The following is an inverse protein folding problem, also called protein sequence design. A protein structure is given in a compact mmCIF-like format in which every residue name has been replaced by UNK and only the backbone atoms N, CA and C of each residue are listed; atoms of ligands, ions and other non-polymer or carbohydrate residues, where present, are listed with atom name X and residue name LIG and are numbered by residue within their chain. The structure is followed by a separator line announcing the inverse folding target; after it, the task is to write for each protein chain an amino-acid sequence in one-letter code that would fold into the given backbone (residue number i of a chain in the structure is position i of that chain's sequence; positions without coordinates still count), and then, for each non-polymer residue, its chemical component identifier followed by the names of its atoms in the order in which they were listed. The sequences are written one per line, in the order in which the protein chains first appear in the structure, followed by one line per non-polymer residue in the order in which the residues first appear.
data_IF_083622632479
#
_entry.id   IF_083622632479
#
_cell.length_a   1.000
_cell.length_b   1.000
_cell.length_c   1.000
_cell.angle_alpha   90.00
_cell.angle_beta   90.00
_cell.angle_gamma   90.00
#
_symmetry.space_group_name_H-M   'P 1'
#
loop_
_entity.id
_entity.type
_entity.pdbx_description
1 polymer ?
#
# COMPACT_ATOMS: atom_id res chain seq x y z
N UNK A 1 43.46 -17.63 -1.60
CA UNK A 1 42.51 -18.40 -1.25
C UNK A 1 41.04 -17.80 -1.72
N UNK A 2 40.30 -18.55 -2.78
CA UNK A 2 39.22 -18.42 -3.44
C UNK A 2 37.95 -18.16 -1.88
N UNK A 3 37.76 -17.46 -1.03
CA UNK A 3 37.00 -17.20 -0.28
C UNK A 3 35.49 -18.37 -0.31
N UNK A 4 35.10 -18.78 0.06
CA UNK A 4 33.81 -19.86 -0.06
C UNK A 4 32.77 -18.97 0.01
N UNK A 5 32.10 -18.40 -1.00
CA UNK A 5 30.76 -17.54 -0.84
C UNK A 5 29.23 -18.26 -1.04
N UNK A 6 28.61 -18.41 0.41
CA UNK A 6 27.08 -19.15 0.39
C UNK A 6 26.16 -19.01 -0.94
N UNK A 7 26.01 -20.14 -1.32
CA UNK A 7 25.11 -19.22 -2.47
C UNK A 7 23.97 -20.46 -2.55
N UNK A 8 22.99 -19.84 -2.96
CA UNK A 8 21.28 -20.76 -2.82
C UNK A 8 20.43 -20.58 -3.99
N UNK A 9 19.84 -21.17 -4.38
CA UNK A 9 19.51 -20.95 -5.88
C UNK A 9 18.08 -22.24 -6.21
N UNK A 10 16.83 -21.47 -6.93
CA UNK A 10 15.88 -22.35 -7.38
C UNK A 10 15.68 -22.24 -9.15
N UNK A 11 15.06 -23.17 -9.99
CA UNK A 11 15.31 -23.21 -11.24
C UNK A 11 13.77 -21.87 -12.10
N UNK A 12 14.20 -21.41 -12.45
CA UNK A 12 13.27 -20.65 -13.15
C UNK A 12 11.96 -20.54 -13.18
N UNK A 13 11.63 -21.36 -13.34
CA UNK A 13 9.92 -21.61 -13.57
C UNK A 13 9.31 -21.89 -12.16
N UNK A 14 9.96 -22.10 -11.34
CA UNK A 14 9.70 -21.92 -9.39
C UNK A 14 9.29 -21.09 -9.04
N UNK A 15 10.01 -19.31 -10.00
CA UNK A 15 10.01 -18.59 -9.54
C UNK A 15 8.81 -18.03 -8.93
N UNK A 16 7.84 -18.44 -8.98
CA UNK A 16 5.82 -18.07 -8.64
C UNK A 16 5.46 -18.48 -7.09
N UNK A 17 6.09 -20.18 -6.91
CA UNK A 17 6.06 -20.81 -5.89
C UNK A 17 7.11 -20.64 -4.73
N UNK A 18 7.90 -20.01 -4.89
CA UNK A 18 9.48 -19.42 -3.97
C UNK A 18 8.95 -18.16 -3.44
N UNK A 19 8.39 -17.08 -4.71
CA UNK A 19 7.89 -15.74 -4.23
C UNK A 19 6.81 -15.94 -3.10
N UNK A 20 6.03 -16.87 -3.79
CA UNK A 20 4.78 -17.14 -2.33
C UNK A 20 5.10 -17.31 -0.92
N UNK A 21 6.36 -18.28 -0.79
CA UNK A 21 6.52 -18.39 0.77
C UNK A 21 7.19 -17.51 1.05
N UNK A 22 8.09 -16.55 0.12
CA UNK A 22 8.94 -15.72 0.29
C UNK A 22 7.88 -14.31 1.38
N UNK A 23 6.96 -13.90 0.48
CA UNK A 23 5.73 -12.53 0.52
C UNK A 23 5.31 -13.27 1.48
N UNK A 24 4.53 -14.20 1.79
CA UNK A 24 4.04 -15.19 2.98
C UNK A 24 4.75 -14.91 4.40
N UNK A 25 5.93 -14.63 4.16
CA UNK A 25 6.66 -14.63 5.14
C UNK A 25 7.09 -13.24 5.33
N UNK A 26 6.75 -12.31 4.36
CA UNK A 26 6.65 -10.93 5.07
C UNK A 26 8.25 -10.47 4.06
N UNK A 27 8.63 -10.78 3.72
CA UNK A 27 9.90 -10.51 2.57
C UNK A 27 9.57 -9.95 1.51
N UNK A 28 10.29 -8.82 1.09
CA UNK A 28 10.39 -8.28 -0.43
C UNK A 28 11.19 -8.87 -1.38
N UNK A 29 10.93 -8.64 -2.46
CA UNK A 29 11.63 -9.60 -3.44
C UNK A 29 12.35 -8.82 -4.52
N UNK A 30 13.38 -8.62 -4.81
CA UNK A 30 13.89 -7.89 -6.04
C UNK A 30 14.31 -9.06 -6.95
N UNK A 31 13.51 -8.95 -8.35
CA UNK A 31 13.81 -9.67 -9.53
C UNK A 31 14.69 -8.81 -10.34
N UNK A 32 15.75 -9.59 -10.97
CA UNK A 32 17.09 -9.43 -10.89
C UNK A 32 17.44 -9.93 -13.30
N UNK A 33 17.19 -8.94 -13.66
CA UNK A 33 17.09 -9.80 -15.22
C UNK A 33 18.69 -9.40 -15.91
N UNK A 34 18.26 -10.06 -16.90
CA UNK A 34 19.41 -9.98 -17.75
C UNK A 34 18.69 -8.93 -19.29
N UNK A 35 19.68 -7.56 -18.91
CA UNK A 35 19.04 -6.90 -20.34
C UNK A 35 19.30 -6.39 -21.40
N UNK A 36 20.52 -7.20 -21.94
CA UNK A 36 21.65 -7.37 -22.90
C UNK A 36 21.65 -8.18 -23.28
N UNK A 37 21.27 -8.57 -25.32
CA UNK A 37 21.60 -9.85 -25.53
C UNK A 37 23.45 -10.80 -24.92
N UNK A 38 23.35 -11.51 -24.29
CA UNK A 38 24.42 -12.55 -23.85
C UNK A 38 25.27 -12.71 -25.04
N UNK A 39 24.78 -12.79 -26.04
CA UNK A 39 25.51 -13.34 -27.69
C UNK A 39 26.33 -11.97 -27.95
N UNK A 40 26.14 -10.50 -27.83
CA UNK A 40 26.32 -9.15 -27.95
C UNK A 40 27.30 -8.62 -27.24
N UNK A 41 27.55 -9.29 -26.10
CA UNK A 41 27.90 -8.75 -24.56
C UNK A 41 29.34 -9.08 -24.62
N UNK A 42 30.19 -8.19 -24.19
CA UNK A 42 31.98 -8.58 -24.23
C UNK A 42 32.01 -8.91 -22.34
N UNK A 43 32.07 -9.96 -21.86
CA UNK A 43 32.51 -10.42 -20.61
C UNK A 43 31.21 -11.02 -20.05
N UNK A 44 30.85 -10.65 -18.08
CA UNK A 44 29.47 -10.47 -17.82
C UNK A 44 28.14 -9.66 -18.44
N UNK A 45 27.11 -10.04 -18.85
CA UNK A 45 26.03 -9.85 -19.02
C UNK A 45 25.84 -8.43 -17.88
N UNK A 46 25.19 -7.29 -18.40
CA UNK A 46 24.66 -6.45 -18.00
C UNK A 46 22.82 -7.10 -16.73
N UNK A 47 23.06 -6.66 -16.01
CA UNK A 47 21.97 -6.94 -14.90
C UNK A 47 21.40 -6.00 -14.26
N UNK A 48 20.22 -6.07 -14.17
CA UNK A 48 19.15 -5.11 -13.52
C UNK A 48 18.42 -5.13 -12.74
N UNK A 49 17.71 -4.23 -11.72
CA UNK A 49 16.26 -4.75 -11.30
C UNK A 49 15.59 -4.61 -12.08
N UNK A 50 14.45 -5.54 -12.55
CA UNK A 50 13.09 -4.93 -13.53
C UNK A 50 11.97 -4.72 -12.44
N UNK A 51 11.50 -5.76 -11.25
CA UNK A 51 10.84 -5.93 -10.52
C UNK A 51 11.30 -5.85 -9.18
N UNK A 52 10.13 -5.02 -7.89
CA UNK A 52 10.79 -5.62 -6.34
C UNK A 52 8.84 -5.81 -6.11
N UNK A 53 8.94 -7.24 -5.59
CA UNK A 53 7.62 -7.74 -5.46
C UNK A 53 7.68 -7.63 -3.99
N UNK A 54 6.52 -7.27 -3.62
CA UNK A 54 6.32 -7.30 -2.07
C UNK A 54 4.40 -7.80 -1.48
N UNK A 55 4.65 -7.70 -0.67
CA UNK A 55 3.24 -8.86 -0.46
C UNK A 55 2.00 -7.81 -0.65
N UNK A 56 1.88 -6.68 -0.37
CA UNK A 56 0.78 -5.58 -0.62
C UNK A 56 0.80 -5.11 -2.45
N UNK A 57 1.79 -5.54 -3.56
CA UNK A 57 1.80 -5.48 -4.59
C UNK A 57 1.92 -6.87 -5.54
N UNK A 58 1.88 -8.19 -4.90
CA UNK A 58 1.78 -9.36 -5.24
C UNK A 58 0.65 -9.67 -6.16
N UNK A 59 0.55 -10.24 -7.43
CA UNK A 59 -0.52 -10.60 -8.02
C UNK A 59 -0.78 -11.75 -8.47
N UNK A 60 0.37 -12.62 -8.53
CA UNK A 60 0.12 -14.34 -8.56
C UNK A 60 -0.86 -14.69 -8.22
N UNK A 61 -1.28 -15.56 -8.51
CA UNK A 61 -2.71 -16.29 -8.36
C UNK A 61 -3.24 -17.13 -7.21
N UNK A 62 -1.82 -17.50 -6.75
CA UNK A 62 -1.76 -18.04 -5.61
C UNK A 62 -1.61 -17.60 -4.17
N UNK A 63 -1.42 -15.81 -4.19
CA UNK A 63 -1.56 -14.91 -3.34
C UNK A 63 -3.08 -14.47 -2.84
N UNK A 64 -3.68 -14.65 -4.13
CA UNK A 64 -4.93 -14.38 -3.80
C UNK A 64 -6.10 -15.79 -3.45
N UNK A 65 -6.18 -16.11 -2.32
CA UNK A 65 -7.22 -16.64 -1.62
C UNK A 65 -8.27 -16.54 -2.44
N UNK A 66 -8.42 -17.46 -3.07
CA UNK A 66 -9.79 -17.56 -3.96
C UNK A 66 -11.11 -16.55 -3.03
N UNK A 67 -11.24 -15.00 -3.45
CA UNK A 67 -12.31 -14.46 -3.13
C UNK A 67 -11.61 -13.44 -2.00
N UNK A 68 -10.34 -13.46 -1.84
CA UNK A 68 -9.78 -12.32 -0.80
C UNK A 68 -9.30 -11.53 -1.88
N UNK A 69 -9.48 -10.18 -0.95
CA UNK A 69 -8.94 -8.77 -1.51
C UNK A 69 -7.50 -9.19 -1.04
N UNK A 70 -6.09 -8.64 -1.81
CA UNK A 70 -4.88 -8.42 -1.21
C UNK A 70 -4.24 -7.05 -1.21
N UNK A 71 -4.80 -6.34 -0.27
CA UNK A 71 -4.63 -4.80 0.01
C UNK A 71 -3.27 -3.99 0.39
N UNK A 72 -3.06 -3.51 -0.65
CA UNK A 72 -1.94 -2.33 -0.23
C UNK A 72 -2.52 -0.96 0.62
N UNK A 73 -2.27 -0.64 1.53
CA UNK A 73 -2.76 0.51 2.63
C UNK A 73 -1.39 1.32 2.55
N UNK A 74 -2.09 2.54 2.30
CA UNK A 74 -1.31 3.93 3.22
C UNK A 74 -1.87 4.66 4.25
N UNK A 75 -1.22 5.03 5.15
CA UNK A 75 -2.00 6.10 6.14
C UNK A 75 -0.69 7.18 6.21
N UNK A 76 -1.39 8.16 6.50
CA UNK A 76 -0.80 9.52 6.64
C UNK A 76 -1.74 10.28 7.40
N UNK A 77 -0.71 11.36 8.30
CA UNK A 77 -1.45 11.63 9.58
C UNK A 77 -1.40 13.29 9.57
N UNK A 78 -2.02 14.05 9.54
CA UNK A 78 -1.79 15.58 9.86
C UNK A 78 -2.56 16.02 10.76
N UNK A 79 -2.32 17.56 11.78
CA UNK A 79 -2.79 18.31 12.82
C UNK A 79 -2.32 18.45 14.01
N UNK A 80 -2.74 19.03 14.83
CA UNK A 80 -1.67 19.78 15.73
C UNK A 80 -1.46 18.10 16.42
N UNK A 81 -0.32 17.98 16.59
CA UNK A 81 -0.04 17.01 17.51
C UNK A 81 0.54 17.17 19.20
N UNK A 82 0.45 18.03 19.72
CA UNK A 82 0.50 18.59 20.59
C UNK A 82 -0.94 18.02 21.42
N UNK A 83 -0.79 17.55 22.50
CA UNK A 83 -2.14 16.52 23.37
C UNK A 83 -2.76 17.73 23.44
N UNK A 84 -3.60 17.44 24.20
CA UNK A 84 -5.37 18.20 24.12
C UNK A 84 -4.59 19.79 25.00
N UNK A 85 -5.03 20.91 24.04
CA UNK A 85 -4.55 22.34 24.71
C UNK A 85 -5.78 22.34 25.69
N UNK A 86 -5.00 22.89 26.66
CA UNK A 86 -5.73 23.16 27.82
C UNK A 86 -6.22 24.99 28.13
N UNK A 87 -5.64 25.29 26.77
CA UNK A 87 -6.29 26.72 26.77
C UNK A 87 -7.79 27.16 25.83
N UNK A 88 -8.66 27.33 27.00
CA UNK A 88 -9.86 27.94 26.37
C UNK A 88 -10.34 28.61 25.20
N UNK A 89 -8.64 29.35 24.24
CA UNK A 89 -9.35 30.19 23.39
C UNK A 89 -8.54 30.12 22.57
N UNK A 90 -8.77 29.40 21.89
CA UNK A 90 -8.33 29.19 20.11
C UNK A 90 -9.30 28.47 19.11
N UNK A 91 -9.86 28.94 17.89
CA UNK A 91 -10.78 28.40 17.48
C UNK A 91 -10.46 26.51 16.88
N UNK A 92 -11.37 26.09 16.51
CA UNK A 92 -11.63 24.92 16.59
C UNK A 92 -10.45 24.14 16.82
N UNK A 93 -9.63 23.59 17.49
CA UNK A 93 -7.80 22.94 17.15
C UNK A 93 -8.60 21.47 16.54
N UNK A 94 -7.36 22.35 15.42
CA UNK A 94 -7.30 20.94 14.15
C UNK A 94 -7.10 19.59 14.78
N UNK A 95 -8.11 18.93 15.19
CA UNK A 95 -8.14 17.77 15.63
C UNK A 95 -7.15 16.53 14.69
N UNK A 96 -6.20 15.88 15.52
CA UNK A 96 -5.28 14.79 14.37
C UNK A 96 -6.58 13.96 13.83
N UNK A 97 -6.28 14.44 12.21
CA UNK A 97 -6.47 13.55 11.26
C UNK A 97 -6.02 12.51 10.60
N UNK A 98 -6.37 11.43 10.07
CA UNK A 98 -5.81 10.38 9.49
C UNK A 98 -6.22 10.57 7.73
N UNK A 99 -5.54 10.12 6.71
CA UNK A 99 -5.91 9.93 5.53
C UNK A 99 -5.96 8.31 5.32
N UNK A 100 -6.19 7.93 4.91
CA UNK A 100 -6.25 6.16 4.37
C UNK A 100 -6.35 6.06 2.52
N UNK A 101 -5.46 5.36 2.05
CA UNK A 101 -5.85 4.75 1.07
C UNK A 101 -5.32 3.36 1.08
N UNK A 102 -6.59 2.13 -0.01
CA UNK A 102 -6.27 1.33 -0.47
C UNK A 102 -6.48 0.89 -1.62
N UNK A 103 -5.39 0.07 -1.93
CA UNK A 103 -5.08 -0.62 -3.25
C UNK A 103 -5.36 -2.18 -3.32
N UNK A 104 -5.94 -2.65 -4.43
CA UNK A 104 -5.81 -4.41 -4.54
C UNK A 104 -5.07 -4.05 -6.36
N UNK A 105 -4.00 -4.35 -6.34
CA UNK A 105 -3.16 -4.01 -7.39
C UNK A 105 -3.71 -4.84 -8.49
N UNK A 106 -4.20 -6.52 -7.81
CA UNK A 106 -5.04 -7.34 -9.23
C UNK A 106 -6.13 -7.00 -9.50
N UNK A 107 -6.83 -6.03 -8.87
CA UNK A 107 -8.29 -6.38 -9.31
C UNK A 107 -8.46 -4.82 -10.06
N UNK A 108 -7.43 -3.97 -9.33
CA UNK A 108 -7.63 -2.53 -9.88
C UNK A 108 -8.36 -1.25 -8.71
N UNK A 109 -8.85 -1.94 -8.11
CA UNK A 109 -10.08 -1.57 -6.80
C UNK A 109 -8.77 -0.68 -6.24
N UNK A 110 -9.19 1.07 -6.00
CA UNK A 110 -8.70 1.71 -5.26
C UNK A 110 -9.61 2.66 -4.94
N UNK A 111 -9.46 2.97 -3.54
CA UNK A 111 -10.04 4.19 -2.41
C UNK A 111 -9.54 4.78 -1.60
N UNK A 112 -9.73 6.16 -1.43
CA UNK A 112 -9.59 6.54 0.11
C UNK A 112 -10.74 6.90 0.77
N UNK A 113 -10.52 7.23 2.33
CA UNK A 113 -11.29 7.96 2.99
C UNK A 113 -10.02 9.02 4.05
N UNK A 114 -10.87 9.78 4.38
CA UNK A 114 -10.59 10.42 5.96
C UNK A 114 -11.53 10.40 7.26
N UNK A 115 -10.31 9.66 8.20
CA UNK A 115 -11.03 9.54 9.99
C UNK A 115 -10.67 10.16 10.61
N UNK A 116 -11.13 9.74 12.31
CA UNK A 116 -10.18 10.35 13.23
C UNK A 116 -9.28 8.53 13.18
N UNK A 117 -8.08 9.28 13.92
CA UNK A 117 -7.21 8.26 13.50
C UNK A 117 -7.28 6.73 14.53
N UNK A 118 -8.04 7.15 15.33
CA UNK A 118 -8.99 6.34 16.47
C UNK A 118 -9.34 5.21 15.73
N UNK A 119 -10.15 5.27 14.31
CA UNK A 119 -11.02 4.36 13.76
C UNK A 119 -9.78 3.61 12.60
N UNK A 120 -8.36 4.13 12.52
CA UNK A 120 -7.38 2.89 11.82
C UNK A 120 -7.21 1.52 11.92
N UNK A 121 -7.19 1.36 13.62
CA UNK A 121 -7.39 0.05 13.87
C UNK A 121 -8.57 -1.25 13.33
N UNK A 122 -9.91 -0.16 13.15
CA UNK A 122 -10.94 -0.87 13.07
C UNK A 122 -10.75 -1.12 11.35
N UNK A 123 -10.14 -0.26 10.86
CA UNK A 123 -9.98 -0.10 9.18
C UNK A 123 -9.24 -1.00 8.59
N UNK A 124 -7.96 -1.42 9.56
CA UNK A 124 -6.68 -2.50 9.27
C UNK A 124 -7.64 -3.91 10.14
N UNK A 125 -8.39 -3.78 10.73
CA UNK A 125 -9.38 -5.33 10.86
C UNK A 125 -10.23 -5.76 9.76
N UNK A 126 -10.98 -4.91 9.17
CA UNK A 126 -12.16 -4.37 8.06
C UNK A 126 -11.22 -5.16 6.53
N UNK A 127 -10.35 -4.51 6.45
CA UNK A 127 -9.39 -4.30 4.87
C UNK A 127 -8.11 -5.56 4.91
N UNK A 128 -7.94 -6.22 6.11
CA UNK A 128 -6.35 -6.80 6.87
C UNK A 128 -5.53 -6.47 5.43
N UNK A 129 -5.57 -5.31 5.50
CA UNK A 129 -4.20 -4.96 3.82
C UNK A 129 -2.78 -6.05 4.62
N UNK A 130 -2.34 -6.54 3.62
CA UNK A 130 -0.84 -7.28 3.50
C UNK A 130 0.11 -6.36 3.76
N UNK A 131 0.46 -5.21 3.31
CA UNK A 131 1.32 -3.87 3.60
C UNK A 131 0.48 -3.07 3.64
N UNK A 132 1.21 -1.84 4.79
CA UNK A 132 0.86 -0.56 4.98
C UNK A 132 2.45 0.42 5.10
N UNK A 133 2.12 1.32 3.87
CA UNK A 133 2.88 2.26 3.72
C UNK A 133 2.78 3.18 4.88
N UNK A 134 3.80 3.79 5.34
CA UNK A 134 3.75 4.88 6.65
C UNK A 134 4.93 5.63 6.04
N UNK A 135 4.66 7.08 6.30
CA UNK A 135 5.87 8.10 6.01
C UNK A 135 6.82 8.00 7.31
N UNK A 136 8.18 7.84 6.99
CA UNK A 136 9.77 7.74 8.03
C UNK A 136 8.87 8.53 9.24
N UNK A 137 8.88 9.61 9.20
CA UNK A 137 8.74 10.66 10.01
C UNK A 137 7.63 10.50 10.88
N UNK A 138 6.49 9.64 10.70
CA UNK A 138 5.40 9.24 11.35
C UNK A 138 5.45 7.77 11.82
N UNK A 139 6.06 7.09 11.78
CA UNK A 139 6.37 5.33 11.75
C UNK A 139 5.84 5.26 13.18
N UNK A 140 6.64 6.12 14.65
CA UNK A 140 6.31 5.88 15.94
C UNK A 140 4.85 6.46 16.22
N UNK A 141 4.07 7.41 15.64
CA UNK A 141 2.95 7.93 15.56
C UNK A 141 2.13 7.28 15.33
N UNK A 142 1.96 6.90 14.01
CA UNK A 142 1.36 6.13 13.17
C UNK A 142 0.85 4.19 13.44
N UNK A 143 2.02 3.17 14.27
CA UNK A 143 1.65 2.43 14.01
C UNK A 143 1.26 2.01 15.02
N UNK A 144 1.28 2.41 16.69
CA UNK A 144 0.26 2.05 17.79
C UNK A 144 -0.84 2.07 17.34
N UNK A 145 -1.35 2.94 15.80
CA UNK A 145 -2.79 3.33 15.77
C UNK A 145 -3.50 2.23 15.09
N UNK A 146 -2.31 1.17 14.35
CA UNK A 146 -2.92 0.58 13.49
C UNK A 146 -3.68 -1.32 14.33
N UNK A 147 -3.55 -0.98 15.31
CA UNK A 147 -3.67 -2.26 16.47
C UNK A 147 -3.10 -2.98 16.27
N UNK A 148 -3.48 -4.55 15.84
CA UNK A 148 -2.78 -5.44 15.94
C UNK A 148 -2.72 -6.12 14.85
N UNK A 149 -2.33 -5.23 13.76
CA UNK A 149 -1.67 -6.09 12.30
C UNK A 149 -0.65 -7.01 12.04
N UNK A 150 -1.29 -7.89 11.13
CA UNK A 150 0.23 -8.75 10.53
C UNK A 150 1.17 -7.98 9.50
N UNK A 151 0.33 -6.76 8.75
CA UNK A 151 0.73 -6.59 8.02
C UNK A 151 2.07 -6.27 7.81
N UNK A 152 3.04 -6.12 6.61
CA UNK A 152 4.32 -5.78 6.65
C UNK A 152 4.36 -4.09 6.59
N UNK A 153 5.06 -3.39 7.19
CA UNK A 153 5.34 -1.77 7.68
C UNK A 153 6.27 -1.44 6.67
N UNK A 154 5.89 -0.44 5.57
CA UNK A 154 6.70 -0.25 4.54
C UNK A 154 6.85 1.49 4.80
N UNK A 155 8.33 1.75 5.01
CA UNK A 155 8.69 3.12 5.45
C UNK A 155 8.93 3.77 4.14
N UNK A 156 8.04 5.45 3.78
CA UNK A 156 8.91 5.57 2.92
C UNK A 156 8.93 7.36 3.07
N UNK A 157 9.42 8.39 2.40
CA UNK A 157 10.34 9.35 2.37
C UNK A 157 9.10 10.73 2.61
N UNK A 158 9.11 11.12 3.61
CA UNK A 158 7.79 11.85 4.18
C UNK A 158 7.50 12.50 2.73
N UNK A 159 8.27 13.18 2.01
CA UNK A 159 7.95 14.08 0.47
C UNK A 159 7.19 13.71 -0.38
N UNK A 160 6.91 12.36 -0.52
CA UNK A 160 6.03 11.43 -1.29
C UNK A 160 4.41 11.74 -0.83
N UNK A 161 4.47 12.01 0.33
CA UNK A 161 2.68 12.10 1.01
C UNK A 161 2.60 13.98 0.62
N UNK A 162 3.72 14.40 0.40
CA UNK A 162 3.13 16.20 0.30
C UNK A 162 2.27 16.18 -0.94
N UNK A 163 0.67 16.88 -0.65
CA UNK A 163 -0.13 16.62 -1.23
C UNK A 163 -0.16 17.26 -2.55
N UNK A 164 0.69 18.20 -3.05
CA UNK A 164 1.02 18.44 -4.44
C UNK A 164 2.14 17.60 -5.23
N UNK A 165 2.98 16.93 -4.63
CA UNK A 165 3.35 15.76 -5.12
C UNK A 165 2.36 14.20 -5.62
N UNK A 166 1.73 14.34 -3.86
CA UNK A 166 0.48 13.52 -4.41
C UNK A 166 -0.30 13.70 -5.27
N UNK A 167 -1.31 14.57 -5.63
CA UNK A 167 -1.95 15.00 -6.44
C UNK A 167 -1.00 14.93 -8.05
N UNK A 168 0.02 15.16 -8.11
CA UNK A 168 0.37 15.03 -9.26
C UNK A 168 0.81 14.12 -9.95
N UNK A 169 0.82 12.83 -8.77
CA UNK A 169 1.41 11.54 -9.29
C UNK A 169 0.07 10.83 -9.49
N UNK A 170 -0.86 11.38 -8.87
CA UNK A 170 -2.14 10.86 -9.55
C UNK A 170 -2.96 11.42 -10.78
N UNK A 171 -2.59 12.91 -11.00
CA UNK A 171 -2.98 13.20 -12.06
C UNK A 171 -2.35 12.60 -13.67
N UNK A 172 -0.84 11.76 -13.61
CA UNK A 172 -0.34 11.92 -14.37
C UNK A 172 -0.62 10.50 -14.68
N UNK A 173 -0.69 9.47 -13.39
CA UNK A 173 -0.99 8.39 -13.49
C UNK A 173 -2.57 8.03 -14.55
N UNK A 174 -3.37 8.77 -14.10
CA UNK A 174 -5.08 8.53 -14.36
C UNK A 174 -5.23 9.73 -15.81
N UNK A 175 -4.30 10.43 -16.66
CA UNK A 175 -3.89 11.15 -17.73
C UNK A 175 -5.18 12.41 -17.20
N UNK A 176 -5.32 12.88 -16.55
CA UNK A 176 -6.50 13.89 -15.97
C UNK A 176 -5.32 15.29 -15.64
N UNK A 177 -6.09 16.31 -15.63
CA UNK A 177 -5.47 17.48 -14.82
C UNK A 177 -6.01 17.86 -13.98
N UNK A 178 -6.90 17.80 -13.35
CA UNK A 178 -7.59 17.29 -11.52
C UNK A 178 -8.19 15.97 -11.31
N UNK A 179 -8.57 16.13 -9.80
CA UNK A 179 -8.94 14.78 -9.53
C UNK A 179 -10.79 14.99 -8.99
N UNK A 180 -11.00 16.18 -9.84
CA UNK A 180 -12.84 16.12 -9.94
C UNK A 180 -13.05 15.42 -10.41
N UNK A 181 -13.00 14.82 -11.38
CA UNK A 181 -13.63 14.13 -11.97
C UNK A 181 -14.03 12.49 -11.30
N UNK A 182 -13.42 12.24 -10.45
CA UNK A 182 -13.16 11.60 -9.66
C UNK A 182 -13.80 11.19 -8.25
N UNK A 183 -14.70 12.61 -7.95
CA UNK A 183 -15.37 13.17 -6.53
C UNK A 183 -14.23 13.10 -5.50
N UNK A 184 -12.80 13.39 -5.57
CA UNK A 184 -11.95 13.01 -4.01
C UNK A 184 -11.70 14.33 -3.55
N UNK A 185 -11.91 15.33 -4.59
CA UNK A 185 -11.00 17.15 -3.54
C UNK A 185 -11.25 17.01 -2.15
N UNK A 186 -12.48 16.70 -1.53
CA UNK A 186 -12.14 17.06 -0.20
C UNK A 186 -11.85 15.93 0.43
N UNK A 187 -11.17 14.99 0.31
CA UNK A 187 -10.18 14.08 1.19
C UNK A 187 -8.80 14.67 0.94
N UNK A 188 -7.88 15.26 0.75
CA UNK A 188 -6.43 15.71 0.64
C UNK A 188 -5.49 14.95 1.50
N UNK A 189 -5.84 14.44 2.80
CA UNK A 189 -5.12 13.38 3.01
C UNK A 189 -5.32 12.36 2.83
N UNK A 190 -6.81 11.80 2.05
CA UNK A 190 -6.41 10.37 1.75
C UNK A 190 -5.68 10.35 0.15
N UNK A 191 -5.99 11.65 -0.49
CA UNK A 191 -5.21 12.61 -1.72
C UNK A 191 -3.93 11.91 -1.51
N UNK A 192 -3.07 12.26 -0.43
CA UNK A 192 -1.72 12.35 0.22
C UNK A 192 -0.88 10.98 -0.18
N UNK A 193 -2.07 10.08 1.05
CA UNK A 193 -2.15 8.87 0.86
C UNK A 193 -2.36 7.79 -0.46
N UNK A 194 -3.13 7.88 -0.84
CA UNK A 194 -3.26 7.74 -2.62
C UNK A 194 -1.65 8.03 -3.62
N UNK A 195 -2.07 9.11 -3.89
CA UNK A 195 -0.12 9.11 -4.74
C UNK A 195 0.84 8.64 -4.00
N UNK A 196 1.16 8.48 -2.78
CA UNK A 196 2.17 7.66 -1.87
C UNK A 196 1.98 5.97 -2.29
N UNK A 197 0.85 5.87 -2.60
CA UNK A 197 0.43 3.97 -2.96
C UNK A 197 1.64 3.92 -4.59
N UNK A 198 0.33 4.96 -5.43
CA UNK A 198 0.91 5.06 -7.08
C UNK A 198 2.56 5.23 -7.17
N UNK A 199 3.18 6.10 -6.28
CA UNK A 199 4.84 6.19 -6.80
C UNK A 199 5.03 4.96 -6.26
N UNK A 200 4.34 4.37 -4.78
CA UNK A 200 5.53 2.90 -4.81
C UNK A 200 5.50 1.93 -5.48
N UNK A 201 4.37 1.99 -6.40
CA UNK A 201 3.83 1.13 -7.80
C UNK A 201 4.88 1.57 -8.18
N UNK A 202 5.11 2.43 -9.10
CA UNK A 202 6.23 3.14 -10.72
C UNK A 202 7.24 2.64 -9.55
N UNK A 203 7.44 3.01 -8.33
CA UNK A 203 9.04 3.00 -7.91
C UNK A 203 9.66 0.90 -8.28
N UNK A 204 8.50 0.25 -7.83
CA UNK A 204 8.65 -0.99 -7.65
C UNK A 204 9.19 -1.85 -8.71
N UNK A 205 7.91 -1.57 -9.65
CA UNK A 205 8.14 -1.95 -11.20
C UNK A 205 7.86 -0.67 -12.43
N UNK A 206 9.15 -0.64 -12.30
CA UNK A 206 9.56 0.47 -13.42
C UNK A 206 8.80 0.47 -14.96
N UNK A 207 7.99 1.29 -15.68
CA UNK A 207 7.20 0.60 -16.66
C UNK A 207 6.22 0.13 -16.77
N UNK A 208 5.80 -0.66 -15.71
CA UNK A 208 4.24 -1.11 -15.48
C UNK A 208 3.02 -0.49 -15.84
N UNK A 209 1.97 -0.69 -16.05
CA UNK A 209 1.06 0.35 -16.71
C UNK A 209 0.13 -0.65 -15.51
N UNK A 210 -0.01 -0.27 -14.28
CA UNK A 210 -0.77 -0.61 -13.55
C UNK A 210 -2.59 -0.67 -14.33
N UNK A 211 -3.41 -0.85 -14.17
CA UNK A 211 -4.85 -1.96 -14.64
C UNK A 211 -6.01 -0.81 -13.46
N UNK A 212 -5.49 0.19 -12.95
CA UNK A 212 -6.04 1.20 -11.91
C UNK A 212 -6.52 2.22 -13.01
N UNK A 213 -7.86 2.46 -13.03
CA UNK A 213 -8.68 3.06 -13.90
C UNK A 213 -9.40 4.28 -13.42
N UNK A 214 -9.77 4.27 -11.28
CA UNK A 214 -10.58 5.17 -11.32
C UNK A 214 -10.11 4.74 -9.64
N UNK A 215 -10.30 6.10 -8.90
CA UNK A 215 -9.52 6.59 -7.61
C UNK A 215 -11.69 6.50 -6.91
N UNK A 216 -11.59 5.86 -6.04
CA UNK A 216 -13.46 6.66 -5.15
C UNK A 216 -12.73 6.86 -3.38
N UNK A 217 -13.82 7.79 -3.31
CA UNK A 217 -14.12 8.23 -1.60
C UNK A 217 -14.56 6.20 -1.44
N UNK A 218 -14.49 6.11 0.16
CA UNK A 218 -15.37 5.13 0.52
C UNK A 218 -16.57 6.34 1.03
N UNK A 219 -17.38 5.64 0.46
CA UNK A 219 -19.21 6.53 1.24
C UNK A 219 -19.37 5.35 2.24
N UNK A 220 -19.45 5.94 3.44
CA UNK A 220 -20.08 5.18 4.93
C UNK A 220 -21.29 5.15 4.49
N UNK A 221 -22.25 5.24 3.52
CA UNK A 221 -23.64 5.28 3.38
C UNK A 221 -23.78 3.51 2.75
N UNK A 222 -24.47 2.88 3.75
CA UNK A 222 -25.39 1.66 3.62
C UNK A 222 -24.75 0.23 3.18
N UNK A 223 -23.72 -0.24 4.00
CA UNK A 223 -24.67 -1.36 4.46
C UNK A 223 -24.36 -1.50 5.98
N UNK A 224 -25.56 -2.47 6.20
CA UNK A 224 -26.09 -2.79 7.30
C UNK A 224 -25.06 -2.93 8.10
N UNK A 225 -24.98 -2.43 9.25
CA UNK A 225 -24.13 -2.74 10.67
C UNK A 225 -24.20 -4.14 10.84
N UNK A 226 -23.66 -5.42 10.16
CA UNK A 226 -23.39 -6.54 11.22
C UNK A 226 -22.60 -6.85 11.59
N UNK A 227 -22.99 -6.44 12.93
CA UNK A 227 -22.33 -6.42 14.47
C UNK A 227 -21.45 -7.53 14.23
N UNK A 228 -19.77 -7.04 14.61
CA UNK A 228 -19.18 -8.30 14.71
C UNK A 228 -19.09 -9.67 15.91
N UNK A 229 -20.33 -9.39 16.13
CA UNK A 229 -21.40 -11.07 17.01
C UNK A 229 -21.71 -11.72 15.51
N UNK A 230 -22.08 -10.85 14.81
CA UNK A 230 -23.05 -12.01 13.71
C UNK A 230 -22.24 -12.96 12.77
N UNK A 231 -20.84 -12.08 12.57
CA UNK A 231 -19.68 -12.94 11.46
C UNK A 231 -19.23 -14.24 12.32
N UNK A 232 -19.23 -14.29 13.38
CA UNK A 232 -18.60 -15.44 14.73
C UNK A 232 -19.75 -16.76 14.24
N UNK A 233 -21.10 -16.59 14.40
CA UNK A 233 -21.91 -17.07 14.30
C UNK A 233 -22.59 -17.56 12.87
N UNK A 234 -22.55 -17.37 12.07
CA UNK A 234 -22.90 -18.27 10.83
C UNK A 234 -21.12 -18.25 9.97
N UNK A 235 -21.37 -19.49 9.76
CA UNK A 235 -20.30 -20.39 9.39
C UNK A 235 -20.41 -20.31 7.87
N UNK A 236 -19.99 -19.07 7.43
CA UNK A 236 -20.32 -18.49 5.91
C UNK A 236 -18.90 -18.75 5.26
N UNK A 237 -17.82 -19.01 5.82
CA UNK A 237 -16.52 -19.54 5.12
C UNK A 237 -15.81 -20.54 5.47
N UNK A 238 -16.33 -21.66 5.69
CA UNK A 238 -15.31 -22.75 6.02
C UNK A 238 -15.86 -23.92 4.86
N UNK A 239 -15.58 -24.33 3.70
CA UNK A 239 -15.44 -25.40 2.30
C UNK A 239 -14.72 -25.97 2.13
#
# INVERSE_FOLDING_TARGET
PASYVPLAGFPHHALEAYLHKLLSAGYKVAICEQVEDPKLAKGLVKREVVEVVTPGTAMAEKFLERGENNFLACVYLQGDRAGPSTSPSTSPSTSLRAGLALLDNSTGEFFLEELAPRQLAERMLRYRPAEILLAEGQLAEVKPLLGQTEALITPYQDWITEIENATHELTEHFGTTSLKGFGVEEYPLGISAAGAIIHYLYQNSPGAKPHISALRAVQDEQYLGLDSCTVRNMELFQS
#
